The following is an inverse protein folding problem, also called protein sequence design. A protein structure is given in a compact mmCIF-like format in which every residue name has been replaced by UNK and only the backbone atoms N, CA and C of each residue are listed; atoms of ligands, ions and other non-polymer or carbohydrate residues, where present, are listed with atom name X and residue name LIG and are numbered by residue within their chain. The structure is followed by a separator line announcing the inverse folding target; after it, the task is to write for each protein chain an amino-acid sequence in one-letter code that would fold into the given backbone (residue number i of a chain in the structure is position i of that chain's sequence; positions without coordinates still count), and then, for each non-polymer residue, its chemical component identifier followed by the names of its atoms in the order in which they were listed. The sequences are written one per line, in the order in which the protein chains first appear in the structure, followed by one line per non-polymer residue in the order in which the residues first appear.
data_IF_672403787251
#
_entry.id   IF_672403787251
#
_cell.length_a   1.000
_cell.length_b   1.000
_cell.length_c   1.000
_cell.angle_alpha   90.00
_cell.angle_beta   90.00
_cell.angle_gamma   90.00
#
_symmetry.space_group_name_H-M   'P 1'
#
loop_
_entity.id
_entity.type
_entity.pdbx_description
1 polymer ?
#
# COMPACT_ATOMS: atom_id res chain seq x y z
N UNK A 1 -6.06 -21.52 1.64
CA UNK A 1 -6.70 -20.67 1.02
C UNK A 1 -5.19 -19.50 1.13
N UNK A 2 -5.20 -19.08 -0.36
CA UNK A 2 -4.24 -18.32 -0.36
C UNK A 2 -5.03 -16.64 -0.06
N UNK A 3 -4.63 -16.06 0.62
CA UNK A 3 -5.54 -14.51 0.80
C UNK A 3 -4.39 -13.92 0.50
N UNK A 4 -5.00 -12.78 -0.42
CA UNK A 4 -4.04 -11.85 -1.31
C UNK A 4 -3.95 -10.75 -0.13
N UNK A 5 -2.66 -10.15 -0.07
CA UNK A 5 -2.25 -9.07 1.07
C UNK A 5 -2.42 -7.54 -0.54
N UNK A 6 -3.12 -6.89 0.29
CA UNK A 6 -3.24 -5.24 -0.81
C UNK A 6 -2.28 -4.49 0.61
N UNK A 7 -0.96 -3.85 -0.09
CA UNK A 7 -0.23 -2.87 0.87
C UNK A 7 -0.85 -1.34 0.43
N UNK A 8 -1.26 -0.36 1.50
CA UNK A 8 -1.67 0.62 1.17
C UNK A 8 -0.64 1.73 1.93
N UNK A 9 -0.04 2.22 0.33
CA UNK A 9 1.51 3.24 1.29
C UNK A 9 1.02 4.68 1.11
N UNK A 10 1.70 5.45 2.32
CA UNK A 10 1.50 7.27 2.63
C UNK A 10 2.34 7.43 0.76
N UNK A 11 1.88 8.75 0.68
CA UNK A 11 2.11 9.48 -0.15
C UNK A 11 3.72 9.73 -0.06
N UNK A 12 4.77 10.06 -0.59
CA UNK A 12 5.56 10.86 -0.41
C UNK A 12 6.41 12.38 -1.07
N UNK A 13 5.37 12.69 -2.26
CA UNK A 13 5.70 13.64 -3.13
C UNK A 13 5.24 14.91 -2.21
N UNK A 14 6.02 15.89 -2.05
CA UNK A 14 5.64 16.95 -1.57
C UNK A 14 4.39 17.23 -2.35
N UNK A 15 2.98 18.15 -1.90
CA UNK A 15 2.00 18.62 -2.08
C UNK A 15 0.71 17.84 -2.49
N UNK A 16 1.28 16.00 -2.41
CA UNK A 16 0.60 15.16 -2.27
C UNK A 16 -0.28 15.14 -1.32
N UNK A 17 -1.89 15.26 -1.29
CA UNK A 17 -2.28 14.58 -0.44
C UNK A 17 -3.16 13.35 -0.21
N UNK A 18 -3.45 12.77 -1.59
CA UNK A 18 -4.73 12.54 -1.59
C UNK A 18 -3.80 10.35 -1.09
N UNK A 19 -4.47 10.00 -0.63
CA UNK A 19 -4.59 8.17 -0.55
C UNK A 19 -5.02 7.45 -1.78
N UNK A 20 -4.18 6.37 -1.88
CA UNK A 20 -4.64 5.35 -3.12
C UNK A 20 -6.36 4.35 -2.56
N UNK A 21 -6.34 4.13 -1.71
CA UNK A 21 -7.61 3.74 -1.30
C UNK A 21 -8.39 3.84 -0.02
N UNK A 22 -9.36 4.40 0.28
CA UNK A 22 -10.50 5.54 0.84
C UNK A 22 -11.08 4.63 2.06
N UNK A 23 -11.09 4.34 3.26
CA UNK A 23 -11.61 3.30 4.45
C UNK A 23 -13.14 2.56 4.08
N UNK A 24 -13.90 3.40 3.19
CA UNK A 24 -15.05 2.76 2.52
C UNK A 24 -14.65 1.41 1.53
N UNK A 25 -13.82 2.01 1.11
CA UNK A 25 -13.35 1.05 -0.54
C UNK A 25 -12.89 -0.53 0.55
N UNK A 26 -12.00 -0.60 1.31
CA UNK A 26 -11.44 -1.25 2.02
C UNK A 26 -12.34 -2.31 3.19
N UNK A 27 -13.53 -1.88 3.35
CA UNK A 27 -14.57 -2.59 3.81
C UNK A 27 -15.39 -3.95 2.72
N UNK A 28 -15.01 -2.87 1.23
CA UNK A 28 -15.45 -3.91 0.39
C UNK A 28 -13.84 -5.18 -0.07
N UNK A 29 -13.11 -4.98 -0.25
CA UNK A 29 -12.05 -5.85 -0.07
C UNK A 29 -11.98 -6.60 1.17
N UNK A 30 -12.40 -6.34 2.25
CA UNK A 30 -12.22 -7.29 3.28
C UNK A 30 -13.07 -7.71 3.38
N UNK A 31 -14.23 -8.07 2.98
CA UNK A 31 -15.62 -8.90 2.82
C UNK A 31 -15.22 -9.87 1.52
N UNK A 32 -14.54 -9.86 0.78
CA UNK A 32 -13.75 -10.54 -0.06
C UNK A 32 -12.52 -11.60 0.04
N UNK A 33 -12.50 -11.31 1.46
CA UNK A 33 -11.08 -12.53 1.85
C UNK A 33 -9.89 -11.72 1.90
N UNK A 34 -9.61 -10.67 1.70
CA UNK A 34 -8.37 -10.09 1.40
C UNK A 34 -8.09 -8.89 2.46
N UNK A 35 -6.17 -9.22 3.00
CA UNK A 35 -5.88 -8.51 3.68
C UNK A 35 -5.56 -7.25 3.44
N UNK A 36 -5.81 -6.45 4.06
CA UNK A 36 -5.42 -4.83 4.20
C UNK A 36 -4.31 -4.36 4.56
N UNK A 37 -3.17 -3.91 4.40
CA UNK A 37 -2.56 -3.06 5.46
C UNK A 37 -2.11 -1.96 5.06
N UNK A 38 -2.31 -0.85 5.85
CA UNK A 38 -2.19 0.50 5.60
C UNK A 38 -1.19 1.21 6.34
N UNK A 39 -0.25 1.93 5.45
CA UNK A 39 1.51 2.69 6.30
C UNK A 39 0.55 3.21 7.33
N UNK A 40 1.06 3.58 8.43
CA UNK A 40 0.16 4.37 9.19
C UNK A 40 0.44 6.04 8.86
N UNK A 41 -0.34 6.78 8.95
CA UNK A 41 -0.65 8.20 8.37
C UNK A 41 -0.95 8.36 6.98
N UNK A 42 -1.21 7.25 6.38
CA UNK A 42 -1.42 7.40 4.99
C UNK A 42 -2.23 7.90 4.50
N UNK A 43 -3.56 8.19 4.96
CA UNK A 43 -4.90 9.20 4.81
C UNK A 43 -4.86 10.41 5.85
N UNK A 44 -3.64 10.98 5.83
CA UNK A 44 -3.81 11.91 6.79
C UNK A 44 -4.02 13.16 6.48
N UNK A 45 -3.35 13.17 4.87
CA UNK A 45 -3.24 14.03 4.09
C UNK A 45 -4.68 14.66 3.34
N UNK A 46 -5.49 13.24 3.23
CA UNK A 46 -7.36 13.06 2.98
C UNK A 46 -7.87 13.10 4.04
N UNK A 47 -7.79 13.29 5.02
CA UNK A 47 -8.62 13.43 6.33
C UNK A 47 -9.18 12.48 6.85
N UNK A 48 -9.07 11.48 6.38
CA UNK A 48 -8.65 9.68 7.38
C UNK A 48 -7.83 9.30 7.99
N UNK A 49 -7.89 9.36 8.99
CA UNK A 49 -7.30 9.12 10.48
C UNK A 49 -7.26 7.02 10.24
N UNK A 50 -5.63 6.43 11.16
CA UNK A 50 -5.53 5.39 10.94
C UNK A 50 -6.78 4.70 12.48
N UNK A 51 -7.63 5.39 12.37
CA UNK A 51 -8.91 4.50 13.26
C UNK A 51 -9.74 4.47 12.24
N UNK A 52 -10.11 5.09 10.98
CA UNK A 52 -10.65 4.93 9.98
C UNK A 52 -10.42 3.56 9.33
N UNK A 53 -9.43 3.49 9.15
CA UNK A 53 -8.87 2.16 8.21
C UNK A 53 -9.16 1.26 9.56
N UNK A 54 -8.39 0.99 10.60
CA UNK A 54 -8.81 0.17 11.52
C UNK A 54 -10.41 -0.11 11.83
N UNK A 55 -11.04 0.54 11.95
CA UNK A 55 -12.80 0.71 11.97
C UNK A 55 -13.13 -0.45 10.40
N UNK A 56 -12.96 0.30 9.41
CA UNK A 56 -12.88 -0.59 8.29
C UNK A 56 -12.63 -2.01 8.34
N UNK A 57 -11.57 -2.73 8.76
CA UNK A 57 -10.91 -3.57 9.39
C UNK A 57 -9.65 -3.83 8.25
N UNK A 58 -8.76 -2.78 8.41
CA UNK A 58 -7.54 -3.25 8.01
C UNK A 58 -6.55 -2.84 9.10
N UNK A 59 -5.55 -3.50 8.80
CA UNK A 59 -4.63 -3.25 9.83
C UNK A 59 -3.57 -1.97 9.80
N UNK A 60 -3.56 -1.01 10.40
CA UNK A 60 -2.43 0.06 10.42
C UNK A 60 -1.33 -0.11 10.97
N UNK A 61 -0.30 -0.63 9.69
CA UNK A 61 1.67 -0.79 10.12
C UNK A 61 2.18 0.39 9.83
N UNK A 62 3.30 0.08 11.46
CA UNK A 62 4.21 0.79 11.32
C UNK A 62 5.15 1.19 10.35
N UNK A 63 6.09 1.70 9.39
CA UNK A 63 6.82 1.98 8.60
C UNK A 63 6.75 1.34 7.05
N UNK A 64 7.37 1.86 6.22
CA UNK A 64 7.34 1.32 4.71
C UNK A 64 7.13 0.17 4.44
N UNK A 65 8.64 -0.73 5.14
CA UNK A 65 9.22 -2.04 4.93
C UNK A 65 7.98 -3.06 5.42
N UNK A 66 7.26 -2.87 6.39
CA UNK A 66 6.56 -3.95 7.13
C UNK A 66 5.41 -3.53 6.45
N UNK A 67 4.68 -2.68 5.78
CA UNK A 67 3.62 -2.85 5.20
C UNK A 67 3.56 -2.88 3.77
N UNK A 68 4.96 -3.53 3.11
CA UNK A 68 5.44 -4.50 2.25
C UNK A 68 5.34 -5.57 2.30
N UNK A 69 5.91 -5.74 3.12
CA UNK A 69 6.08 -7.01 3.61
C UNK A 69 5.11 -8.55 2.93
N UNK A 70 5.78 -8.94 2.12
CA UNK A 70 4.51 -10.60 1.79
C UNK A 70 3.45 -9.52 1.04
N UNK A 71 3.08 -8.27 0.55
CA UNK A 71 2.26 -7.91 0.25
C UNK A 71 2.12 -8.45 -1.39
N UNK A 72 1.19 -8.80 -2.20
CA UNK A 72 0.67 -8.86 -3.51
C UNK A 72 0.63 -7.99 -4.33
N UNK A 73 0.19 -7.21 -3.88
CA UNK A 73 -0.24 -6.03 -4.29
C UNK A 73 -0.03 -4.38 -3.64
N UNK A 74 0.23 -3.56 -4.24
CA UNK A 74 1.10 -1.96 -3.67
C UNK A 74 0.10 -0.79 -4.19
N UNK A 75 -0.73 -0.26 -3.14
CA UNK A 75 -1.41 0.81 -3.98
C UNK A 75 -0.86 1.99 -3.62
N UNK A 76 -0.74 3.00 -4.82
CA UNK A 76 -0.42 4.40 -4.37
C UNK A 76 -0.98 5.16 -5.34
N UNK A 77 -0.98 6.78 -4.99
CA UNK A 77 -1.78 7.71 -6.18
C UNK A 77 -0.43 8.00 -6.90
N UNK A 78 0.73 8.35 -6.88
CA UNK A 78 1.80 9.29 -7.35
C UNK A 78 2.76 7.40 -8.22
N UNK A 79 3.05 7.35 -8.79
CA UNK A 79 4.20 6.78 -9.18
C UNK A 79 5.55 6.07 -8.28
N UNK A 80 5.71 5.01 -7.92
CA UNK A 80 6.52 5.19 -6.60
C UNK A 80 8.19 5.36 -7.10
N UNK A 81 8.79 5.82 -6.15
CA UNK A 81 9.68 6.50 -6.14
C UNK A 81 10.93 5.58 -6.86
N UNK A 82 12.16 5.45 -6.70
CA UNK A 82 13.40 4.71 -6.76
C UNK A 82 13.76 4.08 -6.46
N UNK A 83 13.68 4.51 -4.90
CA UNK A 83 13.62 3.82 -3.15
C UNK A 83 12.56 2.86 -2.81
N UNK A 84 11.57 3.38 -3.40
CA UNK A 84 10.16 2.70 -3.32
C UNK A 84 10.31 1.18 -3.66
N UNK A 85 10.65 1.05 -5.23
CA UNK A 85 10.80 -0.42 -6.01
C UNK A 85 12.13 -0.79 -5.41
N UNK A 86 13.20 -0.44 -4.95
CA UNK A 86 14.15 -1.59 -4.20
C UNK A 86 13.20 -2.40 -3.23
N UNK A 87 12.16 -2.30 -2.97
CA UNK A 87 10.98 -3.15 -1.84
C UNK A 87 12.48 -3.47 -0.72
N UNK A 88 11.77 -4.33 0.05
CA UNK A 88 12.53 -4.62 1.48
C UNK A 88 14.03 -5.46 1.20
N UNK A 89 15.18 -4.99 1.84
CA UNK A 89 16.29 -5.42 1.38
C UNK A 89 15.95 -7.25 1.41
N UNK A 90 16.32 -7.97 0.29
CA UNK A 90 15.94 -9.08 -0.04
C UNK A 90 15.09 -10.06 -1.11
N UNK A 91 14.08 -8.53 -2.07
CA UNK A 91 13.18 -8.75 -3.00
C UNK A 91 14.05 -8.31 -3.88
N UNK A 92 15.45 -9.03 -4.16
CA UNK A 92 16.55 -8.85 -5.29
C UNK A 92 15.52 -8.29 -6.94
N UNK A 93 15.43 -7.08 -7.41
CA UNK A 93 14.73 -6.71 -8.49
C UNK A 93 16.68 -6.79 -9.13
N UNK A 94 16.81 -7.97 -9.68
CA UNK A 94 18.48 -8.04 -11.08
C UNK A 94 17.74 -6.90 -12.39
N UNK A 95 18.10 -6.20 -12.34
CA UNK A 95 18.16 -5.27 -13.48
C UNK A 95 18.40 -5.89 -14.99
N UNK A 96 17.32 -6.28 -15.60
CA UNK A 96 17.76 -6.31 -17.20
C UNK A 96 17.02 -5.60 -17.73
N UNK A 97 16.93 -4.84 -18.67
CA UNK A 97 16.18 -3.95 -19.56
C UNK A 97 14.91 -4.38 -20.48
N UNK A 98 14.00 -4.42 -20.14
CA UNK A 98 13.08 -4.42 -20.67
C UNK A 98 11.96 -3.82 -19.62
N UNK A 99 11.22 -2.25 -19.81
CA UNK A 99 10.34 -1.76 -19.04
C UNK A 99 8.77 -2.61 -19.64
N UNK A 100 8.36 -3.53 -19.64
CA UNK A 100 7.13 -4.00 -19.66
C UNK A 100 6.63 -4.42 -18.03
N UNK A 101 6.61 -3.32 -17.51
CA UNK A 101 5.63 -3.27 -16.12
C UNK A 101 4.10 -3.04 -16.52
N UNK A 102 3.14 -3.68 -16.89
CA UNK A 102 1.90 -4.13 -16.72
C UNK A 102 1.55 -5.43 -16.33
N UNK A 103 1.42 -5.31 -15.01
CA UNK A 103 0.16 -5.53 -13.94
C UNK A 103 0.05 -5.20 -13.18
N UNK A 104 -0.80 -4.76 -12.71
CA UNK A 104 -1.76 -4.81 -11.33
C UNK A 104 -1.91 -6.22 -10.49
#
# INVERSE_FOLDING_TARGET
MTSMTIAIMAESRPGERRVALVPEAVRHYRKRGWDLRVEAGAGDGASFLDRDYQEAGATVVAGRDAVLEGAGVVLKVQPPTRDEVRGPPGSGGTGHGDASWTRF
#
